data_IF_983254766063
#
_entry.id   IF_983254766063
#
_cell.length_a   1.000
_cell.length_b   1.000
_cell.length_c   1.000
_cell.angle_alpha   90.00
_cell.angle_beta   90.00
_cell.angle_gamma   90.00
#
_symmetry.space_group_name_H-M   'P 1'
#
loop_
_entity.id
_entity.type
_entity.pdbx_description
1 polymer ?
#
# COMPACT_ATOMS: atom_id res chain seq x y z
N UNK A 1 -27.41 38.86 52.85
CA UNK A 1 -27.61 38.20 51.76
C UNK A 1 -27.39 39.00 49.96
N UNK A 2 -26.97 40.39 49.91
CA UNK A 2 -26.56 41.21 48.67
C UNK A 2 -24.70 40.61 48.23
N UNK A 3 -24.21 40.90 49.88
CA UNK A 3 -22.26 40.56 49.54
C UNK A 3 -22.10 38.90 49.33
N UNK A 4 -22.99 38.32 49.56
CA UNK A 4 -22.97 36.51 49.13
C UNK A 4 -23.48 36.48 47.71
N UNK A 5 -24.05 37.17 47.01
CA UNK A 5 -24.98 37.32 45.86
C UNK A 5 -23.84 37.85 44.82
N UNK A 6 -23.00 38.90 45.33
CA UNK A 6 -21.93 39.32 44.70
C UNK A 6 -20.32 38.51 44.59
N UNK A 7 -20.11 37.77 45.49
CA UNK A 7 -18.75 36.71 45.51
C UNK A 7 -19.32 35.31 44.92
N UNK A 8 -20.66 35.00 44.52
CA UNK A 8 -21.04 33.70 43.73
C UNK A 8 -21.06 34.49 42.70
N UNK A 9 -21.49 35.40 42.12
CA UNK A 9 -21.12 36.32 40.45
C UNK A 9 -19.79 36.25 40.42
N UNK A 10 -18.97 36.49 40.61
CA UNK A 10 -17.73 36.79 40.74
C UNK A 10 -17.01 35.55 40.70
N UNK A 11 -17.14 34.51 41.16
CA UNK A 11 -16.94 33.01 40.95
C UNK A 11 -17.13 32.74 40.04
N UNK A 12 -18.93 32.47 39.60
CA UNK A 12 -18.91 31.99 38.03
C UNK A 12 -18.13 32.98 37.13
N UNK A 13 -18.24 33.62 37.04
CA UNK A 13 -17.37 34.34 35.46
C UNK A 13 -16.18 34.27 35.51
N UNK A 14 -15.43 33.38 37.27
CA UNK A 14 -13.97 33.49 37.10
C UNK A 14 -14.03 31.50 36.95
N UNK A 15 -14.92 30.98 36.52
CA UNK A 15 -15.13 29.80 36.03
C UNK A 15 -15.06 29.74 34.77
N UNK A 16 -15.65 31.18 34.12
CA UNK A 16 -15.75 31.02 32.46
C UNK A 16 -14.56 31.96 31.81
N UNK A 17 -13.64 32.05 32.33
CA UNK A 17 -12.57 32.98 32.09
C UNK A 17 -11.13 31.60 32.07
N UNK A 18 -11.21 30.79 32.54
CA UNK A 18 -10.31 29.40 32.75
C UNK A 18 -10.78 28.61 31.56
N UNK A 19 -11.67 28.47 30.92
CA UNK A 19 -11.99 27.89 29.79
C UNK A 19 -11.37 28.30 28.60
N UNK A 20 -10.76 29.18 28.03
CA UNK A 20 -10.32 29.63 27.26
C UNK A 20 -9.00 29.33 26.96
N UNK A 21 -8.28 28.54 27.27
CA UNK A 21 -6.73 28.29 27.27
C UNK A 21 -6.42 27.27 26.51
N UNK A 22 -5.86 26.74 25.37
CA UNK A 22 -5.68 25.57 25.23
C UNK A 22 -7.03 24.56 24.22
N UNK A 23 -7.45 25.06 23.61
CA UNK A 23 -8.02 24.44 22.23
C UNK A 23 -7.20 25.52 21.07
N UNK A 24 -5.97 25.27 21.13
CA UNK A 24 -5.05 25.34 20.24
C UNK A 24 -5.26 24.06 19.52
N UNK A 25 -5.96 23.49 19.17
CA UNK A 25 -6.49 21.73 18.43
C UNK A 25 -6.44 22.11 16.71
N UNK A 26 -4.88 21.87 16.13
CA UNK A 26 -4.88 21.75 14.73
C UNK A 26 -6.14 21.49 14.10
N UNK A 27 -7.02 22.54 13.79
CA UNK A 27 -7.92 22.24 12.98
C UNK A 27 -7.88 20.48 11.82
N UNK A 28 -8.72 20.05 12.22
CA UNK A 28 -9.00 18.39 11.95
C UNK A 28 -8.76 18.35 10.37
N UNK A 29 -7.69 18.44 9.40
CA UNK A 29 -7.94 18.66 8.12
C UNK A 29 -8.85 17.93 7.42
N UNK A 30 -9.63 18.05 6.20
CA UNK A 30 -10.42 17.67 5.65
C UNK A 30 -9.45 16.20 4.93
N UNK A 31 -10.78 15.20 4.85
CA UNK A 31 -10.57 13.77 4.30
C UNK A 31 -10.35 14.05 2.81
N UNK A 32 -8.73 13.12 2.51
CA UNK A 32 -9.29 12.83 0.94
C UNK A 32 -10.27 12.67 -0.27
N UNK A 33 -10.20 13.02 -1.33
CA UNK A 33 -11.25 12.32 -2.32
C UNK A 33 -9.96 11.27 -3.00
N UNK A 34 -10.99 11.11 -4.20
CA UNK A 34 -10.09 10.27 -5.36
C UNK A 34 -10.29 9.19 -5.00
N UNK A 35 -10.25 8.30 -6.32
CA UNK A 35 -9.98 6.41 -6.08
C UNK A 35 -8.42 6.12 -5.91
N UNK A 36 -8.32 5.19 -5.10
CA UNK A 36 -7.13 4.02 -5.04
C UNK A 36 -6.10 4.00 -5.94
N UNK A 37 -4.99 4.98 -6.34
CA UNK A 37 -4.03 4.58 -7.58
C UNK A 37 -4.61 6.46 -8.38
N UNK A 38 -5.32 7.07 -7.97
CA UNK A 38 -5.22 7.95 -9.43
C UNK A 38 -4.96 9.44 -8.86
N UNK A 39 -4.41 9.99 -9.15
CA UNK A 39 -3.30 10.93 -9.42
C UNK A 39 -3.65 12.51 -10.11
N UNK A 40 -3.80 13.26 -9.48
CA UNK A 40 -4.21 14.44 -10.19
C UNK A 40 -2.94 15.18 -10.22
N UNK A 41 -2.71 15.31 -12.04
CA UNK A 41 -1.68 16.24 -12.79
C UNK A 41 -2.04 17.75 -13.04
N UNK A 42 -1.65 18.64 -12.19
CA UNK A 42 -1.59 19.85 -12.31
C UNK A 42 -0.50 20.32 -13.08
N UNK A 43 -0.86 20.90 -14.60
CA UNK A 43 0.09 21.15 -15.45
C UNK A 43 -0.89 22.06 -16.47
N UNK A 44 -0.04 22.86 -17.47
CA UNK A 44 -0.88 23.37 -18.82
C UNK A 44 -0.72 22.43 -19.88
N UNK A 45 -1.83 22.48 -20.85
CA UNK A 45 -2.22 21.15 -21.47
C UNK A 45 -0.99 21.29 -22.40
N UNK A 46 -0.46 22.44 -22.81
CA UNK A 46 0.99 22.30 -23.93
C UNK A 46 2.06 21.22 -23.17
N UNK A 47 2.02 21.20 -21.84
CA UNK A 47 2.95 20.97 -20.98
C UNK A 47 2.81 19.40 -20.96
N UNK A 48 1.43 18.88 -21.06
CA UNK A 48 0.79 17.46 -20.94
C UNK A 48 0.81 16.80 -21.91
N UNK A 49 0.17 17.17 -23.30
CA UNK A 49 0.50 16.86 -24.90
C UNK A 49 2.34 16.79 -25.06
N UNK A 50 2.80 17.49 -24.78
CA UNK A 50 4.17 17.48 -24.66
C UNK A 50 5.36 16.54 -24.02
N UNK A 51 6.60 16.46 -24.39
CA UNK A 51 7.48 16.04 -23.40
C UNK A 51 7.47 15.46 -21.73
N UNK A 52 6.78 16.58 -20.87
CA UNK A 52 6.64 16.23 -19.68
C UNK A 52 5.09 15.48 -19.34
N UNK A 53 4.59 15.76 -19.83
CA UNK A 53 3.56 14.57 -19.92
C UNK A 53 3.35 13.54 -19.94
N UNK A 54 4.19 13.03 -21.39
CA UNK A 54 4.74 11.81 -21.84
C UNK A 54 5.88 11.27 -21.05
N UNK A 55 6.97 11.76 -20.41
CA UNK A 55 7.63 10.96 -19.48
C UNK A 55 6.68 10.71 -17.94
N UNK A 56 5.67 11.61 -17.49
CA UNK A 56 5.07 11.42 -16.72
C UNK A 56 4.14 10.23 -16.87
N UNK A 57 3.47 10.32 -17.91
CA UNK A 57 2.68 8.64 -18.35
C UNK A 57 3.62 7.58 -18.86
N UNK A 58 4.79 7.71 -19.29
CA UNK A 58 5.56 6.63 -19.19
C UNK A 58 6.05 5.96 -17.83
N UNK A 59 6.14 6.63 -17.13
CA UNK A 59 6.49 6.39 -15.71
C UNK A 59 5.37 5.80 -15.15
N UNK A 60 4.18 6.53 -14.53
CA UNK A 60 3.21 6.21 -13.61
C UNK A 60 2.31 5.75 -14.70
N UNK A 61 1.85 5.54 -15.55
CA UNK A 61 1.09 4.84 -16.13
C UNK A 61 2.04 3.27 -16.95
N UNK A 62 2.70 3.25 -16.60
CA UNK A 62 3.34 1.82 -17.11
C UNK A 62 2.43 0.80 -16.13
N UNK A 63 2.45 -0.47 -16.60
CA UNK A 63 1.84 -1.29 -16.68
C UNK A 63 1.93 -1.95 -14.99
N UNK A 64 1.08 -2.13 -14.00
CA UNK A 64 1.72 -2.80 -12.92
C UNK A 64 2.19 -3.73 -12.74
N UNK A 65 2.86 -4.86 -12.44
CA UNK A 65 3.47 -5.78 -12.32
C UNK A 65 2.74 -7.20 -11.84
N UNK A 66 3.22 -8.32 -12.29
CA UNK A 66 2.70 -9.36 -12.13
C UNK A 66 0.54 -9.44 -12.30
N UNK A 67 0.46 -8.90 -13.63
CA UNK A 67 -1.24 -8.96 -13.22
C UNK A 67 -1.63 -9.78 -14.78
N UNK A 68 -2.52 -10.45 -14.59
CA UNK A 68 -3.27 -11.23 -15.72
C UNK A 68 -3.35 -10.44 -16.78
N UNK A 69 -3.88 -9.51 -16.93
CA UNK A 69 -4.29 -8.24 -17.78
C UNK A 69 -3.62 -6.71 -17.10
N UNK A 70 -2.76 -6.24 -18.26
CA UNK A 70 -2.01 -4.91 -18.50
C UNK A 70 -3.16 -3.80 -17.60
N UNK A 71 -2.98 -3.53 -16.29
CA UNK A 71 -3.56 -2.34 -15.74
C UNK A 71 -2.54 -0.91 -15.91
N UNK A 72 -2.85 0.34 -15.61
CA UNK A 72 -1.47 1.11 -15.04
C UNK A 72 -1.31 1.23 -13.79
N UNK A 73 -0.13 1.42 -13.55
CA UNK A 73 -0.12 1.72 -12.07
C UNK A 73 -0.72 2.62 -11.13
N UNK A 74 -0.31 3.73 -12.34
CA UNK A 74 -1.35 4.73 -11.91
C UNK A 74 -2.41 5.40 -12.80
N UNK A 75 -3.77 5.81 -12.41
CA UNK A 75 -4.68 6.49 -13.10
C UNK A 75 -4.12 7.75 -13.44
N UNK A 76 -3.97 8.48 -14.19
CA UNK A 76 -3.51 10.10 -14.37
C UNK A 76 -4.32 10.32 -14.60
N UNK A 77 -4.65 11.94 -14.17
CA UNK A 77 -5.92 13.02 -14.55
C UNK A 77 -5.27 14.45 -14.34
N UNK A 78 -5.29 14.77 -15.97
CA UNK A 78 -4.74 16.05 -16.00
C UNK A 78 -5.90 17.25 -15.44
N UNK A 79 -5.05 18.30 -15.20
CA UNK A 79 -6.41 19.38 -14.65
C UNK A 79 -5.39 20.76 -14.96
N UNK A 80 -5.84 21.66 -15.95
CA UNK A 80 -5.07 23.25 -16.09
C UNK A 80 -4.64 23.79 -15.10
N UNK A 81 -3.43 24.79 -14.54
CA UNK A 81 -3.29 25.23 -13.39
C UNK A 81 -4.12 26.03 -13.27
N UNK A 82 -5.13 26.59 -13.88
CA UNK A 82 -6.14 27.55 -13.51
C UNK A 82 -7.45 27.13 -13.66
N UNK A 83 -7.55 25.66 -13.63
CA UNK A 83 -9.10 25.07 -13.34
C UNK A 83 -8.31 24.19 -11.68
N UNK A 84 -7.18 24.30 -11.32
CA UNK A 84 -6.60 23.78 -9.50
C UNK A 84 -7.65 24.39 -8.54
N UNK A 85 -8.62 24.15 -8.56
CA UNK A 85 -9.61 24.89 -7.22
C UNK A 85 -9.59 23.41 -5.79
N UNK A 86 -10.52 24.44 -4.75
CA UNK A 86 -10.36 23.48 -3.82
C UNK A 86 -11.17 22.23 -3.59
N UNK A 87 -11.68 21.48 -5.52
CA UNK A 87 -12.34 20.66 -5.07
C UNK A 87 -11.33 19.90 -5.82
N UNK A 88 -10.46 19.87 -6.54
CA UNK A 88 -8.92 18.73 -6.74
C UNK A 88 -7.91 19.06 -5.40
N UNK A 89 -7.85 20.54 -4.66
CA UNK A 89 -7.11 20.66 -3.95
C UNK A 89 -7.11 19.26 -2.61
N UNK A 90 -8.42 18.26 -2.44
CA UNK A 90 -8.37 17.52 -1.42
C UNK A 90 -7.94 16.30 -2.41
N UNK A 91 -7.70 16.20 -3.17
CA UNK A 91 -7.41 14.65 -3.89
C UNK A 91 -5.81 14.02 -3.10
N UNK A 92 -6.18 12.94 -2.99
CA UNK A 92 -5.35 12.22 -2.20
C UNK A 92 -4.09 11.85 -2.90
N UNK A 93 -3.61 12.23 -4.06
CA UNK A 93 -2.22 12.70 -5.04
C UNK A 93 -2.16 13.60 -5.69
N UNK A 94 -1.25 14.32 -5.81
CA UNK A 94 -1.15 15.41 -6.73
C UNK A 94 0.17 15.95 -6.41
N UNK A 95 0.32 15.55 -8.16
CA UNK A 95 2.13 16.28 -8.85
C UNK A 95 1.18 17.68 -9.44
N UNK A 96 2.38 18.64 -8.97
CA UNK A 96 2.14 20.27 -9.84
C UNK A 96 3.19 20.22 -10.59
N UNK A 97 3.46 20.49 -11.77
CA UNK A 97 4.38 21.12 -12.61
C UNK A 97 4.44 22.35 -12.67
N UNK A 98 5.40 23.09 -12.66
CA UNK A 98 6.38 24.05 -12.10
C UNK A 98 7.24 24.65 -13.13
N UNK A 99 7.09 25.53 -14.78
CA UNK A 99 8.30 25.75 -15.56
C UNK A 99 8.44 27.43 -15.54
N UNK A 100 9.84 27.50 -15.00
CA UNK A 100 9.99 29.34 -15.37
C UNK A 100 11.54 29.40 -15.13
N UNK A 101 12.11 29.70 -16.30
CA UNK A 101 13.98 29.55 -16.32
C UNK A 101 14.27 30.72 -15.34
N UNK A 102 13.10 31.88 -14.55
CA UNK A 102 14.03 32.73 -13.64
C UNK A 102 13.59 32.31 -12.36
N UNK A 103 13.01 32.07 -11.85
CA UNK A 103 12.40 31.11 -10.59
C UNK A 103 13.20 29.73 -10.69
N UNK A 104 13.19 28.71 -10.99
CA UNK A 104 13.89 27.37 -10.95
C UNK A 104 14.93 27.27 -11.90
N UNK A 105 16.37 27.72 -11.63
CA UNK A 105 17.34 27.88 -12.17
C UNK A 105 17.82 25.93 -12.59
N UNK A 106 17.31 25.32 -11.81
CA UNK A 106 17.48 24.07 -11.40
C UNK A 106 16.56 23.47 -11.67
N UNK A 107 16.22 21.97 -12.04
CA UNK A 107 15.24 20.94 -11.66
C UNK A 107 14.85 20.43 -10.59
N UNK A 108 13.67 20.06 -9.77
CA UNK A 108 14.00 20.14 -8.75
C UNK A 108 12.68 19.15 -8.07
N UNK A 109 12.37 18.27 -7.25
CA UNK A 109 11.32 17.50 -7.31
C UNK A 109 11.22 17.60 -4.96
N UNK A 110 9.88 18.08 -5.31
CA UNK A 110 9.65 18.36 -3.46
C UNK A 110 8.38 17.98 -2.93
N UNK A 111 8.27 17.01 -2.71
CA UNK A 111 7.43 16.14 -1.49
C UNK A 111 6.64 17.17 -0.43
N UNK A 112 5.57 16.81 -0.19
CA UNK A 112 4.37 17.37 0.89
C UNK A 112 3.53 16.94 1.26
N UNK A 113 3.67 16.89 2.53
CA UNK A 113 2.28 16.14 2.82
C UNK A 113 0.76 17.10 3.45
N UNK A 114 -0.04 15.93 3.53
CA UNK A 114 -1.33 16.82 4.15
C UNK A 114 -1.34 18.59 3.77
N UNK A 115 -1.39 18.68 3.06
CA UNK A 115 -1.35 20.22 2.38
C UNK A 115 -3.11 20.70 2.56
N UNK A 116 -3.92 20.33 1.62
CA UNK A 116 -5.11 20.60 1.95
C UNK A 116 -5.96 19.82 2.48
N UNK A 117 -5.66 18.47 2.41
CA UNK A 117 -6.25 17.38 2.81
C UNK A 117 -5.70 16.07 3.75
N UNK A 118 -5.84 15.71 4.57
CA UNK A 118 -5.57 14.36 4.97
C UNK A 118 -6.03 12.95 4.97
N UNK A 119 -4.77 11.94 4.41
CA UNK A 119 -4.01 11.78 4.16
C UNK A 119 -3.34 11.98 3.00
N UNK A 120 -2.38 13.01 2.88
CA UNK A 120 -2.63 13.70 1.13
C UNK A 120 -0.51 13.89 0.98
N UNK A 121 -0.58 13.32 -0.26
CA UNK A 121 0.55 13.12 -0.95
C UNK A 121 0.55 14.44 -1.95
N UNK A 122 1.59 15.45 -1.95
CA UNK A 122 1.41 16.63 -3.29
C UNK A 122 3.14 16.44 -3.30
N UNK A 123 3.14 15.67 -4.61
CA UNK A 123 4.49 16.16 -5.21
C UNK A 123 5.41 17.62 -6.01
N UNK A 124 5.92 18.71 -5.92
CA UNK A 124 5.65 19.52 -6.61
C UNK A 124 7.28 19.19 -7.59
N UNK A 125 7.36 19.29 -8.87
CA UNK A 125 8.15 19.10 -9.76
C UNK A 125 8.41 20.31 -10.25
N UNK A 126 9.63 21.27 -10.22
CA UNK A 126 10.11 22.22 -10.93
C UNK A 126 11.09 22.31 -11.80
N UNK A 127 11.28 23.11 -12.70
CA UNK A 127 12.30 23.10 -13.68
C UNK A 127 12.50 24.73 -14.74
N UNK A 128 13.60 24.87 -15.33
CA UNK A 128 13.90 25.73 -16.06
C UNK A 128 13.13 25.67 -17.45
N UNK A 129 12.97 24.74 -17.82
CA UNK A 129 12.40 24.40 -19.43
C UNK A 129 11.57 23.14 -19.64
N UNK A 130 10.77 22.60 -20.11
CA UNK A 130 9.97 21.14 -20.60
C UNK A 130 10.95 20.07 -20.52
N UNK A 131 12.07 20.47 -21.42
CA UNK A 131 13.10 19.46 -21.86
C UNK A 131 13.52 19.20 -20.57
N UNK A 132 14.21 20.09 -19.56
CA UNK A 132 14.83 19.39 -18.44
C UNK A 132 13.96 19.40 -17.64
N UNK A 133 12.14 19.31 -17.75
CA UNK A 133 11.48 18.64 -17.01
C UNK A 133 11.46 17.24 -17.03
N UNK A 134 10.97 17.03 -18.52
CA UNK A 134 11.14 15.89 -18.95
C UNK A 134 11.95 14.92 -18.83
N UNK A 135 13.60 15.37 -19.20
CA UNK A 135 14.70 14.08 -18.22
C UNK A 135 14.47 13.90 -16.89
N UNK A 136 14.30 15.36 -16.07
CA UNK A 136 14.36 15.17 -14.72
C UNK A 136 13.59 13.53 -14.00
N UNK A 137 12.08 14.09 -14.83
CA UNK A 137 11.17 13.05 -14.38
C UNK A 137 11.88 11.67 -14.80
N UNK A 138 12.32 11.48 -15.72
CA UNK A 138 12.80 10.11 -16.16
C UNK A 138 14.02 10.00 -14.98
N UNK A 139 14.70 10.46 -15.15
CA UNK A 139 16.10 10.30 -14.01
C UNK A 139 15.38 9.87 -12.86
N UNK A 140 14.52 10.53 -12.01
CA UNK A 140 13.91 10.34 -10.95
C UNK A 140 12.77 9.69 -10.53
N UNK A 141 12.70 8.66 -12.08
CA UNK A 141 11.22 7.96 -11.65
C UNK A 141 10.88 6.68 -11.25
N UNK A 142 12.04 6.30 -9.91
CA UNK A 142 11.94 5.27 -9.08
C UNK A 142 11.34 6.27 -7.66
N UNK A 143 12.14 7.12 -7.77
CA UNK A 143 11.41 8.41 -6.66
C UNK A 143 9.65 8.17 -6.71
N UNK A 144 9.55 8.92 -7.87
CA UNK A 144 8.12 9.65 -7.96
C UNK A 144 7.25 8.28 -8.41
N UNK A 145 7.66 7.17 -9.04
CA UNK A 145 6.80 5.97 -8.36
C UNK A 145 6.57 5.59 -6.93
N UNK A 146 8.02 5.29 -6.31
CA UNK A 146 7.99 4.42 -4.77
C UNK A 146 7.45 5.89 -3.92
N UNK A 147 7.34 6.98 -3.86
CA UNK A 147 6.36 8.19 -3.33
C UNK A 147 5.22 7.99 -3.39
N UNK A 148 4.50 7.60 -4.63
CA UNK A 148 3.24 7.58 -4.39
C UNK A 148 2.84 6.00 -4.16
N UNK A 149 3.44 5.06 -4.48
CA UNK A 149 3.45 3.74 -3.73
C UNK A 149 3.44 3.62 -2.14
N UNK A 150 4.41 3.98 -1.58
CA UNK A 150 4.70 4.63 -0.25
C UNK A 150 3.14 5.15 0.35
N UNK A 151 2.71 5.96 -0.51
CA UNK A 151 2.15 6.97 -0.06
C UNK A 151 0.37 6.16 0.27
N UNK A 152 -0.40 5.18 -1.17
CA UNK A 152 -1.17 4.60 -1.47
C UNK A 152 -0.83 3.29 -0.06
N UNK A 153 -0.07 2.63 0.31
CA UNK A 153 0.58 1.85 1.51
C UNK A 153 0.37 1.92 2.64
N UNK A 154 0.73 3.53 2.87
CA UNK A 154 0.67 3.92 4.32
C UNK A 154 -0.54 3.97 4.35
N UNK A 155 -1.73 4.52 3.37
CA UNK A 155 -3.04 4.62 3.59
C UNK A 155 -3.66 3.68 4.20
N UNK A 156 -3.35 2.45 3.04
CA UNK A 156 -4.17 0.83 3.58
C UNK A 156 -3.56 0.47 4.94
N UNK A 157 -2.56 0.44 5.20
CA UNK A 157 -1.65 0.17 6.45
C UNK A 157 -2.45 1.09 7.94
N UNK A 158 -2.64 2.27 7.91
CA UNK A 158 -3.06 3.28 8.58
C UNK A 158 -4.55 2.80 9.12
N UNK A 159 -5.22 2.33 7.92
CA UNK A 159 -6.83 1.93 7.58
C UNK A 159 -6.59 0.65 8.52
N UNK A 160 -5.82 -0.34 8.38
CA UNK A 160 -6.11 -1.88 9.03
C UNK A 160 -5.50 -1.87 10.11
N UNK A 161 -4.38 -0.74 10.86
CA UNK A 161 -4.25 -0.43 12.08
C UNK A 161 -5.61 -0.29 13.20
N UNK A 162 -6.24 1.17 12.30
CA UNK A 162 -7.48 1.87 12.83
C UNK A 162 -8.82 0.94 12.87
N UNK A 163 -8.62 0.01 12.27
CA UNK A 163 -9.86 -1.19 12.28
C UNK A 163 -9.54 -2.05 12.10
N UNK A 164 -9.22 -2.42 12.82
CA UNK A 164 -8.11 -4.50 12.68
C UNK A 164 -9.04 -5.42 13.01
N UNK A 165 -8.60 -6.62 12.72
CA UNK A 165 -9.22 -7.78 13.33
C UNK A 165 -8.79 -8.32 13.94
N UNK A 166 -8.29 -7.55 15.38
CA UNK A 166 -7.33 -8.23 16.23
C UNK A 166 -7.32 -9.65 16.62
N UNK A 167 -8.06 -10.38 16.94
CA UNK A 167 -8.01 -11.75 17.35
C UNK A 167 -7.26 -12.82 16.16
N UNK A 168 -7.45 -11.98 14.83
CA UNK A 168 -6.44 -12.67 13.74
C UNK A 168 -4.80 -12.26 14.01
N UNK A 169 -4.69 -11.27 14.42
CA UNK A 169 -3.44 -10.78 14.34
C UNK A 169 -2.57 -11.71 15.89
N UNK A 170 -3.32 -11.81 16.83
CA UNK A 170 -3.02 -12.02 18.05
C UNK A 170 -3.02 -13.80 18.23
N UNK A 171 -3.83 -14.37 16.72
CA UNK A 171 -3.61 -15.91 16.43
C UNK A 171 -2.48 -15.95 15.70
N UNK A 172 -2.23 -15.01 14.56
CA UNK A 172 -0.78 -15.07 13.99
C UNK A 172 0.52 -14.84 14.66
N UNK A 173 0.10 -14.32 15.67
CA UNK A 173 1.21 -13.81 16.54
C UNK A 173 2.01 -14.54 17.03
N UNK A 174 0.84 -15.54 17.88
CA UNK A 174 0.88 -16.93 18.61
C UNK A 174 1.85 -17.65 17.76
N UNK A 175 1.24 -18.05 16.47
CA UNK A 175 1.68 -19.35 16.30
C UNK A 175 3.47 -18.52 15.25
N UNK A 176 3.52 -17.51 14.38
CA UNK A 176 4.44 -17.02 13.98
C UNK A 176 5.43 -16.08 14.28
N UNK A 177 5.28 -15.64 16.04
CA UNK A 177 5.99 -14.81 16.82
C UNK A 177 6.42 -12.64 15.92
N UNK A 178 4.95 -12.69 15.12
CA UNK A 178 4.84 -11.61 14.62
C UNK A 178 3.35 -11.84 13.80
N UNK A 179 2.67 -10.57 13.22
CA UNK A 179 1.72 -10.79 12.37
C UNK A 179 1.50 -9.49 11.50
N UNK A 180 0.99 -9.41 10.06
CA UNK A 180 0.32 -8.14 9.59
C UNK A 180 -1.07 -7.71 10.56
N UNK A 181 -1.44 -6.81 10.22
CA UNK A 181 -2.49 -6.59 10.70
C UNK A 181 -3.88 -6.08 9.62
N UNK A 182 -5.02 -6.79 10.17
CA UNK A 182 -5.72 -7.23 9.18
C UNK A 182 -6.78 -6.44 9.17
N UNK A 183 -7.56 -5.71 8.26
CA UNK A 183 -8.72 -5.00 8.55
C UNK A 183 -10.27 -5.68 8.93
N UNK A 184 -11.03 -4.76 9.23
CA UNK A 184 -12.60 -5.28 9.11
C UNK A 184 -12.80 -6.41 8.31
N UNK A 185 -13.59 -7.29 8.54
CA UNK A 185 -14.06 -8.04 7.51
C UNK A 185 -13.21 -9.39 6.70
N UNK A 186 -11.83 -9.22 7.04
CA UNK A 186 -11.33 -11.02 7.07
C UNK A 186 -11.41 -11.92 8.10
N UNK A 187 -11.83 -12.74 7.59
CA UNK A 187 -11.80 -13.94 8.56
C UNK A 187 -10.99 -15.25 8.43
N UNK A 188 -10.71 -16.00 9.51
CA UNK A 188 -10.20 -17.16 9.25
C UNK A 188 -10.76 -18.12 8.89
N UNK A 189 -9.86 -19.04 7.48
CA UNK A 189 -10.48 -20.08 7.20
C UNK A 189 -9.66 -21.18 7.02
N UNK A 190 -8.69 -21.32 7.55
CA UNK A 190 -7.79 -22.67 7.99
C UNK A 190 -6.90 -22.40 8.68
N UNK A 191 -6.30 -23.27 9.89
CA UNK A 191 -5.26 -22.83 10.32
C UNK A 191 -4.50 -24.55 11.00
N UNK A 192 -3.44 -24.94 10.77
CA UNK A 192 -2.97 -25.98 11.26
C UNK A 192 -1.35 -25.35 11.90
N UNK A 193 -0.36 -25.92 12.48
CA UNK A 193 0.69 -25.92 13.22
C UNK A 193 1.23 -24.86 12.44
N UNK A 194 1.97 -24.85 11.24
CA UNK A 194 2.51 -24.34 9.76
C UNK A 194 1.92 -24.02 9.14
N UNK A 195 0.88 -23.62 8.80
CA UNK A 195 -0.08 -22.81 7.68
C UNK A 195 -1.12 -21.84 8.86
N UNK A 196 -1.39 -21.10 8.15
CA UNK A 196 -2.82 -19.93 8.37
C UNK A 196 -3.36 -19.48 6.67
N UNK A 197 -4.69 -19.46 6.69
CA UNK A 197 -5.07 -19.02 6.09
C UNK A 197 -6.23 -17.24 6.27
N UNK A 198 -6.08 -16.80 6.05
CA UNK A 198 -6.86 -15.82 6.17
C UNK A 198 -7.56 -14.84 4.95
N UNK A 199 -8.87 -14.46 4.90
CA UNK A 199 -9.25 -13.75 3.67
C UNK A 199 -10.51 -13.24 3.74
N UNK A 200 -10.87 -12.30 3.20
CA UNK A 200 -12.04 -11.16 2.76
C UNK A 200 -12.77 -11.65 1.41
N UNK A 201 -13.71 -12.48 1.59
CA UNK A 201 -14.57 -12.83 0.31
C UNK A 201 -15.55 -11.96 0.25
N UNK A 202 -16.06 -11.84 -1.09
CA UNK A 202 -17.22 -10.98 -1.75
C UNK A 202 -17.89 -12.16 -2.76
N UNK A 203 -19.00 -11.95 -3.04
CA UNK A 203 -19.41 -12.82 -4.27
C UNK A 203 -18.32 -12.79 -5.49
N UNK A 204 -17.54 -12.27 -5.87
CA UNK A 204 -16.98 -12.10 -7.19
C UNK A 204 -15.33 -12.24 -6.77
N UNK A 205 -15.11 -12.25 -5.48
CA UNK A 205 -13.75 -11.80 -5.34
C UNK A 205 -13.25 -11.90 -3.97
N UNK A 206 -11.99 -12.88 -3.65
CA UNK A 206 -10.89 -13.03 -2.78
C UNK A 206 -9.72 -12.39 -2.63
N UNK A 207 -9.68 -11.96 -1.68
CA UNK A 207 -8.47 -10.99 -1.02
C UNK A 207 -7.23 -11.86 -0.18
N UNK A 208 -6.98 -13.19 0.15
CA UNK A 208 -6.29 -14.01 0.54
C UNK A 208 -5.05 -13.60 1.15
N UNK A 209 -4.70 -13.89 2.37
CA UNK A 209 -3.45 -14.02 3.43
C UNK A 209 -3.17 -15.27 3.74
N UNK A 210 -2.29 -16.23 3.47
CA UNK A 210 -1.66 -17.39 3.56
C UNK A 210 -0.39 -16.50 4.61
N UNK A 211 -0.23 -17.62 5.54
CA UNK A 211 1.17 -17.11 7.03
C UNK A 211 1.55 -18.67 6.96
N UNK A 212 2.67 -18.72 6.52
CA UNK A 212 3.42 -20.15 6.85
C UNK A 212 4.64 -20.36 6.58
N UNK A 213 5.57 -21.31 7.27
CA UNK A 213 6.52 -21.77 7.21
C UNK A 213 6.88 -22.39 6.01
N UNK A 214 8.39 -22.41 5.70
CA UNK A 214 9.06 -23.78 4.56
C UNK A 214 10.61 -23.86 5.25
N UNK A 215 10.86 -25.25 5.29
CA UNK A 215 12.03 -25.16 6.14
C UNK A 215 13.38 -24.53 5.30
N UNK A 216 14.31 -24.16 6.30
CA UNK A 216 16.16 -23.65 5.99
C UNK A 216 16.50 -24.57 5.38
N UNK A 217 17.39 -24.75 4.60
CA UNK A 217 18.02 -25.86 3.90
C UNK A 217 19.53 -25.20 3.38
N UNK A 218 19.57 -24.09 3.17
CA UNK A 218 21.08 -23.25 3.61
C UNK A 218 20.66 -22.07 2.72
N UNK A 219 21.72 -21.46 1.91
CA UNK A 219 22.08 -20.10 1.66
C UNK A 219 20.90 -20.33 0.23
N UNK A 220 20.59 -21.55 -0.20
CA UNK A 220 20.39 -21.23 -2.07
C UNK A 220 18.19 -21.62 -1.47
N UNK A 221 17.93 -21.44 -0.07
CA UNK A 221 16.62 -21.89 0.28
C UNK A 221 15.49 -20.54 -0.06
N UNK A 222 16.12 -19.29 -0.36
CA UNK A 222 15.93 -17.58 -0.84
C UNK A 222 16.28 -17.68 -2.06
N UNK A 223 16.88 -18.53 -3.29
CA UNK A 223 16.68 -18.21 -4.38
C UNK A 223 15.11 -18.71 -5.32
N UNK A 224 15.23 -18.49 -6.66
CA UNK A 224 13.51 -18.57 -7.20
C UNK A 224 12.95 -20.07 -7.39
N UNK A 225 14.13 -20.63 -7.71
CA UNK A 225 13.28 -22.47 -7.98
C UNK A 225 12.85 -22.86 -6.64
N UNK A 226 14.14 -22.75 -6.04
CA UNK A 226 13.74 -24.07 -4.60
C UNK A 226 12.64 -23.19 -3.65
N UNK A 227 12.68 -21.81 -4.10
CA UNK A 227 11.16 -20.98 -2.75
C UNK A 227 10.18 -21.31 -3.55
N UNK A 228 9.83 -21.42 -4.55
CA UNK A 228 8.42 -21.53 -5.74
C UNK A 228 8.16 -22.96 -5.37
N UNK A 229 8.95 -23.96 -5.20
CA UNK A 229 8.81 -25.51 -5.26
C UNK A 229 8.57 -25.98 -3.94
N UNK A 230 9.47 -25.14 -3.12
CA UNK A 230 8.44 -25.32 -1.03
C UNK A 230 7.33 -24.98 -0.86
N UNK A 231 7.16 -23.51 -1.78
CA UNK A 231 5.78 -22.92 -1.48
C UNK A 231 4.50 -23.51 -2.33
N UNK A 232 4.55 -24.40 -3.27
CA UNK A 232 4.04 -25.17 -3.82
C UNK A 232 3.59 -26.74 -3.31
N UNK A 233 4.28 -27.20 -2.63
CA UNK A 233 4.63 -28.08 -2.09
C UNK A 233 3.72 -27.56 -0.65
N UNK A 234 3.23 -26.34 -0.17
CA UNK A 234 2.81 -25.99 1.27
C UNK A 234 1.50 -25.63 0.40
N UNK A 235 1.37 -25.27 -0.25
CA UNK A 235 -0.06 -24.66 -1.17
C UNK A 235 -0.99 -26.06 -1.35
N UNK A 236 -0.26 -26.91 -1.55
CA UNK A 236 -0.74 -28.00 -2.30
C UNK A 236 -1.62 -29.03 -1.44
N UNK A 237 -0.74 -29.02 -0.29
CA UNK A 237 -1.05 -29.54 0.87
C UNK A 237 -2.18 -28.67 1.81
N UNK A 238 -2.33 -27.37 1.36
CA UNK A 238 -2.96 -26.88 2.51
C UNK A 238 -4.18 -26.06 1.58
N UNK A 239 -4.41 -25.88 0.56
CA UNK A 239 -5.08 -24.96 0.01
C UNK A 239 -5.57 -25.91 -1.58
N UNK A 240 -6.80 -26.74 -1.34
CA UNK A 240 -7.66 -27.52 -2.21
C UNK A 240 -8.21 -26.84 -3.25
N UNK A 241 -8.43 -27.07 -4.34
CA UNK A 241 -9.21 -26.52 -5.81
C UNK A 241 -10.63 -26.98 -5.58
N UNK A 242 -11.68 -26.90 -6.34
CA UNK A 242 -13.39 -27.63 -6.31
C UNK A 242 -13.38 -28.72 -6.48
N UNK A 243 -12.15 -29.25 -7.58
CA UNK A 243 -12.53 -30.67 -7.72
C UNK A 243 -11.50 -31.45 -7.33
N UNK A 244 -11.56 -32.87 -7.75
CA UNK A 244 -10.86 -33.80 -7.10
C UNK A 244 -9.36 -33.87 -7.96
N UNK A 245 -8.46 -33.50 -7.15
CA UNK A 245 -6.78 -33.43 -7.50
C UNK A 245 -6.36 -32.33 -7.95
N UNK A 246 -7.31 -31.32 -7.85
CA UNK A 246 -7.17 -29.93 -8.08
C UNK A 246 -6.74 -29.15 -6.90
N UNK A 247 -6.01 -27.89 -6.61
CA UNK A 247 -5.07 -27.73 -5.83
C UNK A 247 -4.20 -25.98 -5.78
N UNK A 248 -3.76 -25.07 -5.44
CA UNK A 248 -3.53 -23.90 -5.84
C UNK A 248 -1.85 -24.17 -5.72
N UNK A 249 -1.23 -23.46 -6.93
CA UNK A 249 0.24 -23.58 -7.69
C UNK A 249 0.69 -22.48 -8.21
N UNK A 250 2.15 -22.27 -8.34
CA UNK A 250 2.41 -21.48 -9.11
C UNK A 250 2.01 -21.83 -10.42
N UNK A 251 1.46 -20.76 -10.90
CA UNK A 251 1.44 -20.59 -12.38
C UNK A 251 2.83 -20.63 -13.69
N UNK A 252 3.23 -21.46 -14.06
CA UNK A 252 4.37 -22.02 -15.27
C UNK A 252 4.14 -20.96 -16.35
N UNK A 253 2.92 -20.21 -16.93
CA UNK A 253 2.79 -19.54 -17.81
C UNK A 253 3.59 -17.95 -17.58
N UNK A 254 3.64 -17.65 -16.49
CA UNK A 254 3.91 -16.73 -16.37
C UNK A 254 5.18 -16.66 -14.94
N UNK A 255 6.60 -16.50 -15.26
CA UNK A 255 7.81 -16.55 -14.42
C UNK A 255 7.87 -15.63 -13.49
N UNK A 256 7.56 -16.01 -11.96
CA UNK A 256 8.06 -15.25 -10.85
C UNK A 256 9.04 -14.53 -10.61
N UNK A 257 9.12 -13.04 -10.36
CA UNK A 257 10.07 -11.82 -10.26
C UNK A 257 10.36 -12.58 -9.02
N UNK A 258 11.51 -12.02 -8.16
CA UNK A 258 12.24 -12.12 -6.97
C UNK A 258 13.09 -11.41 -6.42
N UNK A 259 13.08 -10.22 -5.83
CA UNK A 259 13.75 -9.33 -5.34
C UNK A 259 13.82 -8.64 -3.80
N UNK A 260 15.43 -8.78 -3.27
CA UNK A 260 15.41 -7.88 -2.25
C UNK A 260 15.10 -6.97 -2.01
N UNK A 261 14.21 -6.83 -0.78
CA UNK A 261 13.92 -5.41 -0.34
C UNK A 261 14.06 -5.02 1.11
N UNK A 262 14.08 -3.65 1.37
CA UNK A 262 14.11 -3.38 2.97
C UNK A 262 13.37 -2.14 3.04
N UNK A 263 12.88 -2.73 4.09
CA UNK A 263 11.66 -2.25 4.44
C UNK A 263 11.35 -1.95 5.97
N UNK A 264 11.49 -0.66 6.71
CA UNK A 264 11.40 -0.02 8.15
C UNK A 264 12.78 -1.18 8.48
N UNK A 265 14.24 -1.12 8.18
CA UNK A 265 15.20 -2.09 8.98
C UNK A 265 15.06 -3.32 8.44
N UNK A 266 13.97 -3.99 8.34
CA UNK A 266 14.12 -5.48 7.59
C UNK A 266 14.03 -5.94 6.42
N UNK A 267 15.24 -6.83 6.54
CA UNK A 267 15.41 -7.36 5.17
C UNK A 267 14.65 -9.09 4.58
N UNK A 268 14.16 -8.45 3.48
CA UNK A 268 13.37 -9.81 2.97
C UNK A 268 13.19 -9.84 1.58
N UNK A 269 12.89 -11.07 0.69
CA UNK A 269 12.65 -11.47 -0.40
C UNK A 269 11.44 -11.36 -1.17
N UNK A 270 11.35 -10.63 -1.89
CA UNK A 270 9.43 -10.05 -2.17
C UNK A 270 9.44 -10.91 -3.72
N UNK A 271 8.48 -11.62 -3.90
CA UNK A 271 8.26 -12.23 -4.47
C UNK A 271 7.43 -11.90 -5.88
N UNK A 272 6.92 -12.11 -6.96
CA UNK A 272 5.15 -11.29 -7.33
C UNK A 272 5.17 -12.34 -8.22
N UNK A 273 3.87 -13.01 -8.82
CA UNK A 273 3.44 -13.88 -9.85
C UNK A 273 2.18 -14.09 -9.91
N UNK A 274 1.94 -14.99 -10.80
CA UNK A 274 0.58 -15.85 -10.95
C UNK A 274 0.54 -16.70 -10.50
N UNK A 275 -0.42 -17.01 -9.55
CA UNK A 275 -1.07 -18.58 -9.22
C UNK A 275 -2.33 -19.16 -10.47
N UNK A 276 -2.76 -20.36 -10.06
CA UNK A 276 -3.54 -20.83 -10.53
C UNK A 276 -3.62 -22.19 -10.03
N UNK A 277 -4.78 -22.51 -10.18
CA UNK A 277 -5.83 -24.29 -9.62
C UNK A 277 -5.19 -25.26 -10.71
N UNK A 278 -4.17 -25.99 -10.20
CA UNK A 278 -4.24 -27.23 -10.75
C UNK A 278 -5.91 -27.94 -11.24
N UNK A 279 -5.84 -28.30 -12.36
CA UNK A 279 -6.55 -29.21 -13.04
C UNK A 279 -7.94 -27.87 -13.09
N UNK A 280 -7.91 -26.87 -12.88
CA UNK A 280 -9.46 -25.90 -12.96
C UNK A 280 -8.84 -24.43 -13.54
N UNK A 281 -9.48 -23.22 -13.70
CA UNK A 281 -9.27 -22.65 -14.76
C UNK A 281 -9.38 -20.98 -13.52
N UNK A 282 -9.67 -21.54 -12.30
CA UNK A 282 -9.00 -20.42 -11.35
C UNK A 282 -7.78 -19.64 -11.39
N UNK A 283 -7.73 -18.50 -11.34
CA UNK A 283 -5.95 -17.77 -11.22
C UNK A 283 -6.16 -16.67 -11.07
N UNK A 284 -5.21 -15.91 -10.94
CA UNK A 284 -4.88 -14.29 -10.22
C UNK A 284 -3.31 -14.24 -9.94
N UNK A 285 -3.39 -12.90 -9.29
CA UNK A 285 -1.84 -12.27 -9.06
C UNK A 285 -1.27 -13.03 -7.34
N UNK A 286 -0.34 -13.01 -7.27
CA UNK A 286 0.22 -12.97 -6.10
C UNK A 286 1.44 -12.12 -5.53
N UNK A 287 1.79 -11.78 -4.42
CA UNK A 287 2.94 -11.06 -3.32
C UNK A 287 3.59 -12.00 -2.60
N UNK A 288 4.41 -12.18 -2.35
CA UNK A 288 4.81 -13.23 -1.27
C UNK A 288 6.02 -12.11 -0.42
N UNK A 289 6.21 -12.18 0.84
CA UNK A 289 7.20 -11.93 1.15
C UNK A 289 7.67 -12.57 2.31
N UNK A 290 8.82 -13.84 2.04
CA UNK A 290 9.98 -13.95 2.51
C UNK A 290 11.19 -14.08 3.46
N UNK A 291 10.98 -13.81 4.85
CA UNK A 291 11.96 -13.55 5.61
C UNK A 291 12.31 -14.75 6.71
N UNK A 292 13.53 -14.88 7.04
CA UNK A 292 13.74 -15.62 8.63
C UNK A 292 13.15 -15.48 9.23
N UNK A 293 12.73 -16.56 10.32
CA UNK A 293 12.55 -16.70 11.70
C UNK A 293 13.58 -16.03 12.41
N UNK A 294 12.90 -15.93 13.69
CA UNK A 294 13.41 -15.40 14.79
C UNK A 294 15.10 -16.36 15.47
N UNK A 295 14.63 -17.59 15.32
CA UNK A 295 15.16 -18.58 15.75
C UNK A 295 16.47 -19.31 14.41
N UNK A 296 16.26 -18.49 13.31
CA UNK A 296 17.09 -18.78 11.95
C UNK A 296 16.62 -19.96 11.29
N UNK A 297 15.90 -21.17 11.84
CA UNK A 297 15.81 -22.32 11.29
C UNK A 297 14.60 -22.89 10.01
N UNK A 298 13.88 -21.46 10.05
CA UNK A 298 12.80 -21.27 9.02
C UNK A 298 12.87 -20.17 8.24
N UNK A 299 12.34 -20.00 7.03
CA UNK A 299 11.54 -19.14 6.50
C UNK A 299 10.49 -18.58 6.19
N UNK A 300 9.52 -17.61 7.38
CA UNK A 300 8.20 -17.48 7.25
C UNK A 300 7.87 -16.80 5.88
N UNK A 301 6.85 -16.81 5.56
CA UNK A 301 6.32 -16.62 4.16
C UNK A 301 4.90 -16.16 4.30
N UNK A 302 5.03 -14.58 3.87
CA UNK A 302 3.59 -14.09 4.13
C UNK A 302 3.10 -14.17 2.55
N UNK A 303 2.04 -14.83 1.95
CA UNK A 303 1.79 -14.25 0.53
C UNK A 303 0.50 -13.61 0.71
N UNK A 304 -0.10 -12.96 -0.28
CA UNK A 304 -1.16 -12.14 -0.75
C UNK A 304 -1.64 -12.32 -1.83
N UNK A 305 -2.81 -13.18 -1.51
CA UNK A 305 -3.13 -13.59 -3.48
C UNK A 305 -4.52 -12.83 -3.49
N UNK A 306 -5.24 -13.01 -4.99
CA UNK A 306 -6.11 -12.03 -5.62
C UNK A 306 -7.02 -12.59 -6.69
N UNK A 307 -8.47 -13.14 -5.98
CA UNK A 307 -9.25 -13.98 -7.19
C UNK A 307 -10.26 -12.49 -7.59
N UNK A 308 -10.03 -11.96 -9.08
CA UNK A 308 -11.02 -11.30 -9.03
C UNK A 308 -11.84 -11.25 -10.82
N UNK A 309 -12.09 -12.53 -11.26
CA UNK A 309 -12.29 -12.50 -12.39
C UNK A 309 -12.59 -11.75 -13.43
N UNK A 310 -13.63 -11.07 -12.94
CA UNK A 310 -14.53 -10.20 -13.45
C UNK A 310 -14.12 -8.41 -13.27
N UNK A 311 -12.87 -8.41 -12.28
CA UNK A 311 -12.65 -6.40 -12.09
C UNK A 311 -11.31 -7.01 -12.30
N UNK A 312 -10.83 -5.27 -12.46
CA UNK A 312 -9.20 -4.80 -12.03
C UNK A 312 -8.61 -5.24 -11.18
N UNK A 313 -7.50 -5.42 -11.30
CA UNK A 313 -6.81 -6.86 -10.28
C UNK A 313 -6.02 -5.70 -9.18
N UNK A 314 -5.12 -4.74 -9.88
CA UNK A 314 -4.80 -3.61 -9.26
C UNK A 314 -4.69 -3.19 -7.94
N UNK A 315 -5.77 -2.77 -7.91
CA UNK A 315 -5.86 -2.20 -6.59
C UNK A 315 -6.01 -3.12 -5.53
N UNK A 316 -6.95 -4.36 -5.79
CA UNK A 316 -6.90 -5.51 -4.74
C UNK A 316 -5.51 -6.02 -4.33
N UNK A 317 -4.81 -6.47 -5.27
CA UNK A 317 -3.29 -7.05 -5.04
C UNK A 317 -2.23 -5.70 -4.17
N UNK A 318 -2.73 -4.36 -4.48
CA UNK A 318 -2.07 -3.23 -3.72
C UNK A 318 -2.39 -3.50 -2.72
N UNK A 319 -3.85 -3.70 -2.16
CA UNK A 319 -4.36 -3.99 -0.47
C UNK A 319 -3.79 -5.19 0.12
N UNK A 320 -4.09 -5.92 -0.55
CA UNK A 320 -3.01 -7.58 0.28
C UNK A 320 -1.77 -7.09 -0.02
N UNK A 321 -1.09 -6.72 -0.53
CA UNK A 321 0.98 -6.77 -0.25
C UNK A 321 0.64 -5.35 0.55
N UNK A 322 -0.34 -4.24 0.78
CA UNK A 322 -0.01 -3.05 1.80
C UNK A 322 -0.40 -4.22 3.36
N UNK A 323 -1.14 -4.69 3.09
CA UNK A 323 -1.26 -5.67 4.72
C UNK A 323 0.09 -6.42 4.96
N UNK A 324 0.31 -7.26 4.13
CA UNK A 324 1.72 -8.21 4.37
C UNK A 324 2.64 -7.22 4.50
N UNK A 325 2.77 -5.96 3.69
CA UNK A 325 3.68 -5.08 4.16
C UNK A 325 3.55 -3.89 5.63
N UNK A 326 2.45 -4.63 6.61
CA UNK A 326 1.88 -4.48 7.40
C UNK A 326 3.09 -5.08 9.05
N UNK A 327 3.31 -6.35 8.50
CA UNK A 327 4.33 -7.15 9.07
C UNK A 327 4.91 -6.05 10.39
N UNK A 328 4.56 -6.84 11.47
CA UNK A 328 5.06 -6.20 12.40
C UNK A 328 5.58 -7.76 14.04
N UNK A 329 6.68 -7.93 14.10
CA UNK A 329 7.21 -8.41 15.53
C UNK A 329 6.30 -8.85 16.56
N UNK A 330 5.64 -9.30 17.44
CA UNK A 330 4.95 -9.39 18.17
C UNK A 330 5.50 -8.57 19.43
N UNK A 331 6.68 -8.15 19.69
CA UNK A 331 7.62 -7.43 20.90
C UNK A 331 7.13 -6.01 20.23
N UNK A 332 7.34 -5.80 19.05
CA UNK A 332 6.70 -4.31 19.05
C UNK A 332 5.44 -4.07 19.13
N UNK A 333 4.26 -4.40 19.00
CA UNK A 333 2.62 -4.24 19.00
C UNK A 333 2.50 -3.42 19.90
N UNK A 334 3.50 -3.49 21.08
CA UNK A 334 2.64 -2.14 22.04
C UNK A 334 3.69 -0.89 21.93
N UNK A 335 4.76 -0.62 21.01
CA UNK A 335 5.15 0.47 21.14
C UNK A 335 4.99 1.30 20.07
#
# INVERSE_FOLDING_TARGET
>A
MKRFLNILLILLTAVFAISCKDFGGKLAKKSVTGKAGEVIVVMDKGFWIGEPGAELRKVLASDYPALPQKEPAYNLVQIPVNAFSTLFQTHRNIIILQIDPNEYPEPKIVTKEDIWAAPQTVINISAPSKEAAAQYIAEKKNLLFNTLGQAERNRIIRNSKKYEERPLRDLVAAEFGGSPYFPTGYSLKKKTNDFIWISYETTYTNQGIFIFRIPYTGANSLTLEPFIAACDEVLKNNVPGMFENSYMTTSKEFEPELTWMRYKGDDFAEIRGLWEVENDFMGGPFVDHAFYSKDGKSIIVVEGFVYAPRYPKRNYLRQVESIIYSWEWAENFNK
#
